data_IF_393255699920
#
_entry.id   IF_393255699920
#
_cell.length_a   1.000
_cell.length_b   1.000
_cell.length_c   1.000
_cell.angle_alpha   90.00
_cell.angle_beta   90.00
_cell.angle_gamma   90.00
#
_symmetry.space_group_name_H-M   'P 1'
#
loop_
_entity.id
_entity.type
_entity.pdbx_description
1 polymer ?
#
# COMPACT_ATOMS: atom_id res chain seq x y z
N UNK A 1 35.46 -12.98 8.71
CA UNK A 1 35.18 -11.85 7.98
C UNK A 1 34.17 -10.50 8.20
N UNK A 2 34.68 -9.54 8.49
CA UNK A 2 34.08 -8.41 8.81
C UNK A 2 32.63 -8.15 7.58
N UNK A 3 31.30 -8.21 8.35
CA UNK A 3 30.16 -7.98 7.55
C UNK A 3 29.80 -6.62 6.74
N UNK A 4 29.89 -6.32 6.03
CA UNK A 4 29.50 -5.08 5.23
C UNK A 4 28.39 -4.42 5.86
N UNK A 5 27.72 -3.38 6.82
CA UNK A 5 26.45 -3.05 6.94
C UNK A 5 25.91 -2.15 5.69
N UNK A 6 25.09 -2.36 5.59
CA UNK A 6 24.27 -1.44 4.66
C UNK A 6 23.37 -0.28 5.19
N UNK A 7 23.75 0.70 4.89
CA UNK A 7 22.56 1.40 6.03
C UNK A 7 21.40 2.38 4.91
N UNK A 8 20.05 2.43 5.74
CA UNK A 8 18.96 3.09 5.02
C UNK A 8 18.79 4.48 5.28
N UNK A 9 18.25 5.12 4.92
CA UNK A 9 18.14 6.54 5.11
C UNK A 9 16.74 6.08 5.90
N UNK A 10 16.16 6.57 7.30
CA UNK A 10 15.33 7.11 7.99
C UNK A 10 15.05 8.77 8.42
N UNK A 11 14.01 9.63 7.90
CA UNK A 11 14.13 10.51 7.75
C UNK A 11 15.30 11.31 7.46
N UNK A 12 16.08 11.75 8.73
CA UNK A 12 17.57 12.45 8.97
C UNK A 12 18.67 11.56 9.43
N UNK A 13 18.13 10.54 9.71
CA UNK A 13 18.82 9.35 9.93
C UNK A 13 19.37 8.10 9.00
N UNK A 14 20.86 7.79 9.49
CA UNK A 14 20.89 6.44 8.78
C UNK A 14 20.99 5.18 9.98
N UNK A 15 20.16 4.42 9.61
CA UNK A 15 20.64 2.94 10.66
C UNK A 15 20.67 1.92 9.40
N UNK A 16 21.67 0.61 10.02
CA UNK A 16 21.55 0.02 9.04
C UNK A 16 20.80 -1.10 9.07
N UNK A 17 20.79 -1.60 7.31
CA UNK A 17 20.09 -2.12 6.84
C UNK A 17 19.72 -3.68 7.25
N UNK A 18 18.85 -3.75 8.41
CA UNK A 18 18.96 -5.35 8.94
C UNK A 18 17.31 -5.77 8.57
N UNK A 19 16.94 -6.44 8.07
CA UNK A 19 15.87 -7.00 8.02
C UNK A 19 15.92 -8.49 8.73
N UNK A 20 14.52 -8.92 9.32
CA UNK A 20 14.48 -10.30 9.58
C UNK A 20 14.59 -11.06 8.82
N UNK A 21 14.58 -12.10 9.12
CA UNK A 21 14.73 -13.09 7.92
C UNK A 21 13.85 -13.93 7.06
N UNK A 22 12.74 -13.69 8.18
CA UNK A 22 11.66 -14.26 7.47
C UNK A 22 10.73 -13.04 6.58
N UNK A 23 11.42 -11.85 6.41
CA UNK A 23 10.46 -10.33 6.07
C UNK A 23 11.44 -10.15 4.32
N UNK A 24 10.83 -11.02 3.66
CA UNK A 24 11.32 -10.65 2.12
C UNK A 24 10.20 -10.22 1.32
N UNK A 25 8.61 -10.03 1.96
CA UNK A 25 7.75 -9.08 0.79
C UNK A 25 8.40 -8.10 0.90
N UNK A 26 7.70 -7.45 -0.26
CA UNK A 26 7.87 -6.34 -0.90
C UNK A 26 6.78 -5.55 -0.41
N UNK A 27 6.96 -3.87 -0.65
CA UNK A 27 6.45 -3.02 0.40
C UNK A 27 5.43 -2.43 -0.09
N UNK A 28 5.47 -2.62 -1.40
CA UNK A 28 4.90 -2.28 -2.90
C UNK A 28 4.46 -0.77 -2.57
N UNK A 29 3.61 -0.49 -3.45
CA UNK A 29 2.53 0.60 -4.19
C UNK A 29 2.40 0.97 -2.76
N UNK A 30 1.53 0.58 -2.30
CA UNK A 30 0.53 0.91 -1.16
C UNK A 30 1.41 1.54 0.02
N UNK A 31 2.01 0.27 0.17
CA UNK A 31 3.74 0.63 1.47
C UNK A 31 4.33 1.80 1.06
N UNK A 32 5.05 2.30 0.23
CA UNK A 32 5.66 2.99 -0.67
C UNK A 32 4.92 4.67 -0.25
N UNK A 33 3.63 4.57 -0.59
CA UNK A 33 2.44 5.98 -0.42
C UNK A 33 2.65 6.24 1.02
N UNK A 34 2.49 4.79 1.77
CA UNK A 34 1.88 5.79 3.11
C UNK A 34 3.50 5.61 4.37
N UNK A 35 4.74 5.12 3.90
CA UNK A 35 5.98 5.34 4.03
C UNK A 35 5.84 6.92 3.78
N UNK A 36 5.77 7.87 2.63
CA UNK A 36 5.92 9.00 2.51
C UNK A 36 5.08 9.79 3.01
N UNK A 37 3.90 9.45 3.35
CA UNK A 37 2.92 10.01 4.30
C UNK A 37 3.03 10.32 5.61
N UNK A 38 3.73 8.74 6.24
CA UNK A 38 4.36 8.74 7.82
C UNK A 38 5.40 10.34 7.68
N UNK A 39 6.19 9.83 6.93
CA UNK A 39 7.26 10.81 7.23
C UNK A 39 7.08 12.06 7.03
N UNK A 40 6.09 12.17 6.45
CA UNK A 40 5.80 14.09 6.27
C UNK A 40 4.85 14.39 7.55
N UNK A 41 3.49 13.47 7.84
CA UNK A 41 3.09 14.03 8.92
C UNK A 41 3.47 13.00 10.25
N UNK A 42 4.05 12.94 10.18
CA UNK A 42 4.20 11.67 11.74
C UNK A 42 5.92 11.10 11.78
N UNK A 43 6.26 12.76 11.84
CA UNK A 43 7.77 12.05 11.84
C UNK A 43 8.32 11.03 12.52
N UNK A 44 7.82 11.67 13.88
CA UNK A 44 8.51 10.63 15.33
C UNK A 44 7.68 9.14 15.09
N UNK A 45 7.05 8.36 14.65
CA UNK A 45 6.31 7.22 14.73
C UNK A 45 7.16 6.71 13.17
N UNK A 46 7.37 7.38 12.18
CA UNK A 46 8.52 7.61 11.15
C UNK A 46 9.58 6.61 11.79
N UNK A 47 10.13 7.27 12.55
CA UNK A 47 11.35 7.45 13.40
C UNK A 47 11.12 5.91 13.66
N UNK A 48 10.77 6.16 14.92
CA UNK A 48 10.26 4.92 15.82
C UNK A 48 10.71 3.69 15.32
N UNK A 49 9.76 3.68 13.76
CA UNK A 49 8.84 2.45 13.03
C UNK A 49 11.06 1.94 12.47
N UNK A 50 11.66 2.83 12.34
CA UNK A 50 13.02 2.74 11.60
C UNK A 50 13.58 2.35 12.44
N UNK A 51 13.96 3.11 13.45
CA UNK A 51 15.28 2.57 15.02
C UNK A 51 14.47 1.22 15.25
N UNK A 52 13.57 0.78 15.74
CA UNK A 52 12.95 -0.81 15.91
C UNK A 52 13.43 -1.62 15.10
N UNK A 53 13.49 -1.26 13.35
CA UNK A 53 13.29 -2.28 12.61
C UNK A 53 12.35 -2.66 12.07
N UNK A 54 11.32 -2.63 12.37
CA UNK A 54 10.15 -2.76 12.45
C UNK A 54 8.97 -1.87 10.78
N UNK A 55 9.76 -1.21 10.34
CA UNK A 55 9.21 -0.56 9.15
C UNK A 55 9.06 -1.15 8.15
N UNK A 56 9.78 -1.84 7.57
CA UNK A 56 9.37 -3.11 6.30
C UNK A 56 8.10 -3.95 6.82
N UNK A 57 8.31 -4.26 7.68
CA UNK A 57 6.99 -5.45 7.98
C UNK A 57 5.80 -4.35 8.57
N UNK A 58 5.74 -3.70 8.88
CA UNK A 58 4.64 -2.88 8.88
C UNK A 58 3.95 -2.37 7.71
N UNK A 59 4.75 -1.74 6.78
CA UNK A 59 4.70 -1.28 5.27
C UNK A 59 4.07 -2.54 4.26
N UNK A 60 4.76 -3.40 4.90
CA UNK A 60 4.57 -5.36 3.86
C UNK A 60 2.91 -5.18 4.38
N UNK A 61 2.96 -5.30 5.64
CA UNK A 61 1.27 -5.58 5.87
C UNK A 61 0.79 -4.48 5.76
N UNK A 62 0.58 -3.78 5.53
CA UNK A 62 -0.40 -2.62 5.26
C UNK A 62 -0.29 -2.60 3.93
N UNK A 63 0.49 -3.24 2.93
CA UNK A 63 0.87 -3.27 1.46
C UNK A 63 -0.63 -4.56 1.18
N UNK A 64 -0.20 -5.69 1.94
CA UNK A 64 -0.79 -6.76 1.69
C UNK A 64 -2.53 -6.46 2.13
N UNK A 65 -2.63 -5.61 3.04
CA UNK A 65 -4.29 -5.43 3.78
C UNK A 65 -5.07 -4.30 2.49
N UNK A 66 -3.91 -3.43 1.79
CA UNK A 66 -4.90 -2.82 1.27
C UNK A 66 -4.81 -3.80 -0.06
N UNK A 67 -4.42 -4.18 -0.46
CA UNK A 67 -4.55 -4.96 -2.06
C UNK A 67 -5.85 -5.93 -1.85
N UNK A 68 -5.73 -6.36 -0.55
CA UNK A 68 -6.59 -7.61 -0.37
C UNK A 68 -8.67 -6.55 0.37
N UNK A 69 -8.47 -5.26 1.06
CA UNK A 69 -9.17 -4.78 0.85
C UNK A 69 -9.72 -4.16 -0.83
N UNK A 70 -8.79 -3.64 -1.64
CA UNK A 70 -8.91 -3.07 -2.86
C UNK A 70 -9.84 -4.13 -3.56
N UNK A 71 -9.25 -5.34 -3.29
CA UNK A 71 -9.97 -6.96 -4.89
C UNK A 71 -11.29 -6.90 -3.99
N UNK A 72 -11.94 -6.59 -2.70
CA UNK A 72 -12.88 -6.88 -1.82
C UNK A 72 -13.93 -5.48 -2.68
N UNK A 73 -13.58 -4.33 -2.80
CA UNK A 73 -14.14 -3.18 -3.25
C UNK A 73 -14.29 -3.44 -4.34
N UNK A 74 -13.22 -3.66 -5.45
CA UNK A 74 -13.94 -3.60 -6.72
C UNK A 74 -14.40 -4.72 -7.23
N UNK A 75 -15.12 -6.23 -6.24
CA UNK A 75 -15.65 -7.30 -6.46
C UNK A 75 -17.07 -6.48 -6.17
N UNK A 76 -17.05 -5.73 -5.34
CA UNK A 76 -18.32 -5.31 -4.47
C UNK A 76 -19.01 -4.26 -5.79
N UNK A 77 -17.86 -3.24 -6.20
CA UNK A 77 -18.88 -2.38 -6.68
C UNK A 77 -19.15 -2.87 -8.50
N UNK A 78 -18.43 -4.17 -8.58
CA UNK A 78 -18.91 -4.61 -9.92
C UNK A 78 -19.92 -5.09 -9.78
N UNK A 79 -20.17 -5.88 -8.78
CA UNK A 79 -21.33 -6.66 -8.59
C UNK A 79 -22.82 -5.54 -8.58
N UNK A 80 -22.51 -4.09 -7.64
CA UNK A 80 -23.39 -3.54 -7.71
C UNK A 80 -23.91 -2.76 -9.21
N UNK A 81 -22.70 -2.22 -9.74
CA UNK A 81 -22.71 -1.50 -11.33
C UNK A 81 -23.03 -2.65 -12.61
N UNK A 82 -23.21 -4.00 -11.99
CA UNK A 82 -23.67 -4.71 -12.87
C UNK A 82 -22.40 -5.30 -14.11
N UNK A 83 -21.17 -4.95 -13.97
CA UNK A 83 -19.93 -5.23 -14.84
C UNK A 83 -19.52 -6.53 -14.80
N UNK A 84 -19.81 -7.32 -15.97
CA UNK A 84 -19.82 -8.89 -15.94
C UNK A 84 -19.18 -9.30 -16.83
N UNK A 85 -18.62 -10.50 -17.30
CA UNK A 85 -17.93 -11.12 -17.71
C UNK A 85 -18.32 -11.21 -19.44
N UNK A 86 -20.42 -11.44 -19.36
CA UNK A 86 -20.89 -10.86 -20.43
C UNK A 86 -20.48 -9.69 -21.02
N UNK A 87 -20.41 -8.71 -20.10
CA UNK A 87 -20.35 -7.19 -20.64
C UNK A 87 -19.12 -7.03 -21.33
N UNK A 88 -17.83 -7.78 -20.94
CA UNK A 88 -16.35 -7.76 -21.47
C UNK A 88 -16.56 -8.35 -22.92
N UNK A 89 -17.69 -9.13 -23.22
CA UNK A 89 -17.38 -9.97 -24.54
C UNK A 89 -18.42 -9.40 -25.08
N UNK A 90 -19.43 -8.48 -25.08
CA UNK A 90 -20.23 -7.96 -25.77
C UNK A 90 -19.87 -6.69 -26.08
N UNK A 91 -19.27 -5.70 -24.99
CA UNK A 91 -18.83 -4.35 -25.29
C UNK A 91 -18.08 -4.27 -24.51
N UNK A 92 -16.62 -4.71 -25.08
CA UNK A 92 -15.49 -4.51 -24.28
C UNK A 92 -14.74 -3.22 -24.00
N UNK A 93 -15.13 -2.11 -24.85
CA UNK A 93 -14.95 -0.58 -24.55
C UNK A 93 -15.39 -0.41 -23.65
N UNK A 94 -17.10 -0.58 -23.32
CA UNK A 94 -17.74 -0.05 -22.06
C UNK A 94 -17.17 -0.75 -20.83
N UNK A 95 -16.82 -1.83 -20.93
CA UNK A 95 -16.53 -2.62 -19.94
C UNK A 95 -14.61 -2.19 -19.65
N UNK A 96 -14.08 -2.23 -19.97
CA UNK A 96 -12.71 -1.51 -20.26
C UNK A 96 -12.93 -0.18 -19.37
N UNK A 97 -13.83 1.08 -19.97
CA UNK A 97 -14.11 2.23 -19.20
C UNK A 97 -14.85 1.83 -17.88
N UNK A 98 -15.53 0.71 -17.66
CA UNK A 98 -16.30 0.72 -15.97
C UNK A 98 -15.08 0.23 -15.26
N UNK A 99 -14.14 -0.83 -15.86
CA UNK A 99 -13.60 -0.85 -14.89
C UNK A 99 -12.08 -0.23 -14.70
N UNK A 100 -11.74 0.99 -15.52
CA UNK A 100 -10.79 1.72 -14.81
C UNK A 100 -11.52 2.90 -14.36
N UNK A 101 -12.72 2.91 -13.79
CA UNK A 101 -13.46 3.99 -13.06
C UNK A 101 -13.33 3.11 -11.99
N UNK A 102 -14.31 1.89 -12.06
CA UNK A 102 -14.36 1.36 -10.23
C UNK A 102 -12.75 0.87 -9.42
N UNK A 103 -11.76 0.99 -10.68
CA UNK A 103 -10.75 0.79 -10.07
C UNK A 103 -9.92 2.28 -9.54
N UNK A 104 -10.20 3.07 -10.34
CA UNK A 104 -10.20 4.78 -9.51
C UNK A 104 -10.17 4.72 -8.32
N UNK A 105 -12.24 4.41 -7.98
CA UNK A 105 -12.55 4.71 -7.02
C UNK A 105 -12.08 3.98 -6.05
N UNK A 106 -12.06 2.97 -5.84
CA UNK A 106 -11.80 1.76 -4.89
C UNK A 106 -10.14 2.31 -4.34
N UNK A 107 -9.17 2.57 -5.51
CA UNK A 107 -7.70 3.46 -5.00
C UNK A 107 -8.10 4.19 -4.30
N UNK A 108 -8.92 5.52 -4.54
CA UNK A 108 -9.06 6.42 -3.81
C UNK A 108 -9.59 6.46 -2.45
N UNK A 109 -10.49 5.23 -2.32
CA UNK A 109 -10.97 4.72 -0.92
C UNK A 109 -9.60 4.20 -0.20
N UNK A 110 -9.20 3.24 -0.79
CA UNK A 110 -7.49 2.84 0.01
C UNK A 110 -6.51 4.00 0.33
N UNK A 111 -6.67 5.21 -0.36
CA UNK A 111 -5.78 5.52 0.26
C UNK A 111 -6.25 6.67 0.86
N UNK A 112 -7.76 6.81 1.29
CA UNK A 112 -8.30 7.69 2.05
C UNK A 112 -7.85 6.85 3.49
N UNK A 113 -8.58 5.56 3.52
CA UNK A 113 -8.54 4.74 4.49
C UNK A 113 -7.62 3.91 5.22
N UNK A 114 -6.82 3.57 3.96
CA UNK A 114 -5.32 2.90 4.92
C UNK A 114 -4.27 4.08 4.89
N UNK A 115 -4.12 4.35 3.48
CA UNK A 115 -2.57 5.05 3.47
C UNK A 115 -2.37 6.15 3.84
N UNK A 116 -3.38 7.04 3.57
CA UNK A 116 -3.20 8.51 4.18
C UNK A 116 -3.70 8.61 5.92
N UNK A 117 -4.71 7.83 6.10
CA UNK A 117 -5.26 7.81 7.32
C UNK A 117 -6.15 9.30 7.89
N UNK A 118 -6.21 10.36 6.82
CA UNK A 118 -7.42 11.59 6.65
C UNK A 118 -7.88 11.78 8.08
N UNK A 119 -8.66 10.49 8.20
CA UNK A 119 -10.03 10.25 9.19
C UNK A 119 -9.16 10.28 10.55
N UNK A 120 -8.27 9.80 10.85
CA UNK A 120 -7.25 9.26 12.62
C UNK A 120 -7.42 10.66 12.88
N UNK A 121 -8.13 11.47 13.71
CA UNK A 121 -8.48 12.15 14.04
C UNK A 121 -8.09 11.91 15.84
#
# INVERSE_FOLDING_TARGET
>A
MMQELNYIRCGDYYIPDIRLPEENRPIGRWGRMHRDYIKDHNPIRFNDLCLSGELWTYLADLNEQAQNRLEIIIEQMKAAEGVTEDMKQHDQMAWVGAMNSIRNQAEDIILREMVCEEDAV
#
